data_IF_154234505145
#
_entry.id   IF_154234505145
#
_cell.length_a   1.000
_cell.length_b   1.000
_cell.length_c   1.000
_cell.angle_alpha   90.00
_cell.angle_beta   90.00
_cell.angle_gamma   90.00
#
_symmetry.space_group_name_H-M   'P 1'
#
loop_
_entity.id
_entity.type
_entity.pdbx_description
1 polymer ?
#
# COMPACT_ATOMS: atom_id res chain seq x y z
N UNK A 1 13.31 -51.73 9.08
CA UNK A 1 13.85 -51.10 7.98
C UNK A 1 12.71 -50.64 7.18
N UNK A 2 12.26 -50.18 6.98
CA UNK A 2 10.28 -49.45 6.54
C UNK A 2 10.95 -49.09 5.14
N UNK A 3 10.51 -49.33 4.04
CA UNK A 3 10.48 -48.79 2.63
C UNK A 3 10.24 -47.58 2.45
N UNK A 4 11.23 -46.30 2.09
CA UNK A 4 10.73 -44.88 1.69
C UNK A 4 10.11 -45.51 0.49
N UNK A 5 8.85 -45.59 -0.07
CA UNK A 5 7.96 -44.90 -1.33
C UNK A 5 8.80 -43.61 -1.77
N UNK A 6 9.79 -44.42 -2.71
CA UNK A 6 9.90 -42.74 -3.74
C UNK A 6 8.65 -42.32 -4.14
N UNK A 7 8.08 -41.39 -4.20
CA UNK A 7 6.58 -40.65 -4.84
C UNK A 7 7.18 -40.43 -6.08
N UNK A 8 6.94 -41.31 -6.80
CA UNK A 8 7.24 -40.70 -8.43
C UNK A 8 5.99 -39.75 -8.88
N UNK A 9 6.15 -38.76 -9.25
CA UNK A 9 5.43 -37.56 -9.55
C UNK A 9 5.23 -37.79 -10.93
N UNK A 10 3.92 -37.99 -11.56
CA UNK A 10 4.17 -38.46 -12.49
C UNK A 10 4.01 -37.59 -13.52
N UNK A 11 4.35 -38.07 -15.23
CA UNK A 11 5.45 -37.09 -15.97
C UNK A 11 4.86 -35.80 -16.37
N UNK A 12 3.23 -35.45 -16.18
CA UNK A 12 2.38 -34.52 -16.78
C UNK A 12 2.44 -33.48 -16.17
N UNK A 13 3.48 -33.22 -14.75
CA UNK A 13 3.49 -32.21 -14.21
C UNK A 13 4.90 -31.06 -15.37
N UNK A 14 5.51 -31.31 -15.86
CA UNK A 14 6.08 -30.96 -17.09
C UNK A 14 5.40 -29.54 -17.27
N UNK A 15 4.70 -28.72 -15.93
CA UNK A 15 3.73 -27.17 -15.90
C UNK A 15 4.88 -26.43 -16.47
N UNK A 16 4.44 -25.16 -17.10
CA UNK A 16 5.40 -24.45 -17.69
C UNK A 16 6.18 -24.01 -16.88
N UNK A 17 7.51 -23.49 -16.42
CA UNK A 17 8.77 -23.11 -15.83
C UNK A 17 8.39 -22.17 -14.26
N UNK A 18 7.23 -21.33 -14.47
CA UNK A 18 6.64 -20.73 -13.51
C UNK A 18 6.33 -21.10 -12.20
N UNK A 19 5.84 -22.68 -11.85
CA UNK A 19 5.12 -23.70 -10.87
C UNK A 19 6.23 -24.01 -10.05
N UNK A 20 7.53 -23.66 -10.07
CA UNK A 20 8.75 -23.61 -9.49
C UNK A 20 9.74 -22.58 -9.22
N UNK A 21 9.45 -21.93 -7.83
CA UNK A 21 10.26 -20.90 -7.40
C UNK A 21 11.47 -20.64 -6.26
N UNK A 22 12.71 -20.39 -6.31
CA UNK A 22 13.23 -20.50 -4.91
C UNK A 22 12.35 -19.77 -3.62
N UNK A 23 12.75 -19.70 -2.64
CA UNK A 23 12.29 -18.75 -1.73
C UNK A 23 13.65 -17.59 -1.60
N UNK A 24 13.01 -16.39 -1.77
CA UNK A 24 14.17 -14.78 -1.02
C UNK A 24 15.46 -15.19 -0.29
N UNK A 25 14.96 -15.70 0.72
CA UNK A 25 16.01 -16.34 1.70
C UNK A 25 16.42 -17.54 2.12
N UNK A 26 15.90 -18.34 2.05
CA UNK A 26 16.76 -19.69 2.22
C UNK A 26 16.96 -20.52 0.99
N UNK A 27 16.60 -20.02 -0.38
CA UNK A 27 16.72 -20.43 -1.72
C UNK A 27 15.81 -21.87 -1.88
N UNK A 28 15.29 -22.45 -1.20
CA UNK A 28 14.57 -23.39 -1.31
C UNK A 28 13.57 -23.79 -2.33
N UNK A 29 13.35 -24.20 -2.93
CA UNK A 29 12.39 -24.60 -4.09
C UNK A 29 11.18 -24.73 -3.38
N UNK A 30 10.32 -24.06 -3.87
CA UNK A 30 8.79 -23.83 -3.67
C UNK A 30 8.11 -23.91 -4.63
N UNK A 31 7.06 -24.99 -4.88
CA UNK A 31 6.01 -25.24 -5.81
C UNK A 31 4.68 -24.56 -5.29
N UNK A 32 3.98 -23.69 -6.28
CA UNK A 32 2.62 -23.06 -6.29
C UNK A 32 1.66 -23.63 -6.92
N UNK A 33 0.76 -23.96 -6.50
CA UNK A 33 -0.27 -24.83 -7.26
C UNK A 33 -1.29 -23.88 -7.44
N UNK A 34 -1.54 -24.15 -9.10
CA UNK A 34 -1.85 -22.98 -9.79
C UNK A 34 -3.66 -22.89 -10.43
N UNK A 35 -4.28 -23.02 -8.76
CA UNK A 35 -6.00 -23.00 -8.79
C UNK A 35 -6.43 -21.61 -8.80
N UNK A 36 -5.61 -20.65 -8.92
CA UNK A 36 -5.61 -19.17 -9.00
C UNK A 36 -5.90 -18.94 -7.46
N UNK A 37 -5.02 -19.25 -6.63
CA UNK A 37 -4.68 -19.43 -4.56
C UNK A 37 -4.03 -17.49 -5.04
N UNK A 38 -4.07 -17.53 -3.52
CA UNK A 38 -3.63 -16.04 -3.23
C UNK A 38 -2.44 -15.76 -3.58
N UNK A 39 -1.61 -15.07 -3.81
CA UNK A 39 0.05 -14.36 -4.16
C UNK A 39 0.69 -14.65 -3.02
N UNK A 40 0.07 -14.24 -1.71
CA UNK A 40 0.75 -14.58 -0.66
C UNK A 40 1.38 -15.81 0.12
N UNK A 41 2.70 -15.90 0.23
CA UNK A 41 3.26 -17.39 0.64
C UNK A 41 3.82 -17.68 1.49
N UNK A 42 4.58 -18.84 1.98
CA UNK A 42 5.11 -18.19 3.29
C UNK A 42 6.32 -19.87 2.84
N UNK A 43 7.11 -19.47 3.16
CA UNK A 43 8.19 -20.78 3.33
C UNK A 43 8.07 -21.41 4.48
N UNK A 44 7.94 -22.70 4.46
CA UNK A 44 8.17 -23.79 5.71
C UNK A 44 9.38 -23.98 6.02
N UNK A 45 10.33 -23.87 5.22
CA UNK A 45 11.50 -23.78 5.86
C UNK A 45 12.19 -22.62 6.56
N UNK A 46 11.90 -21.41 6.22
CA UNK A 46 12.80 -20.45 6.85
C UNK A 46 11.86 -19.55 7.60
N UNK A 47 9.93 -19.78 7.26
CA UNK A 47 9.14 -18.92 7.71
C UNK A 47 8.72 -17.55 7.02
N UNK A 48 9.87 -17.26 6.02
CA UNK A 48 9.84 -15.81 5.53
C UNK A 48 8.28 -16.11 4.58
N UNK A 49 7.55 -14.96 4.80
CA UNK A 49 6.37 -14.08 4.15
C UNK A 49 6.56 -13.56 2.25
N UNK A 50 6.57 -14.33 1.44
CA UNK A 50 6.89 -13.79 0.44
C UNK A 50 5.22 -13.55 -0.62
N UNK A 51 5.58 -12.56 -1.74
CA UNK A 51 4.84 -12.66 -2.91
C UNK A 51 5.30 -13.45 -4.08
N UNK A 52 4.68 -14.45 -4.34
CA UNK A 52 4.88 -15.42 -5.74
C UNK A 52 5.02 -14.42 -7.11
N UNK A 53 5.00 -13.63 -7.27
CA UNK A 53 4.76 -12.74 -8.51
C UNK A 53 6.35 -12.42 -8.27
N UNK A 54 6.83 -11.46 -7.25
CA UNK A 54 8.07 -10.89 -7.52
C UNK A 54 9.23 -11.47 -6.87
N UNK A 55 8.78 -12.55 -5.79
CA UNK A 55 9.58 -13.10 -4.94
C UNK A 55 10.75 -11.84 -4.28
N UNK A 56 9.76 -11.31 -3.59
CA UNK A 56 10.38 -10.20 -2.55
C UNK A 56 9.67 -10.94 -1.31
N UNK A 57 9.96 -10.70 0.11
CA UNK A 57 9.23 -10.82 1.09
C UNK A 57 8.52 -9.50 1.32
N UNK A 58 7.23 -9.92 1.88
CA UNK A 58 5.59 -9.05 1.43
C UNK A 58 6.26 -7.73 3.10
N UNK A 59 5.92 -6.61 2.75
CA UNK A 59 5.67 -5.81 3.69
C UNK A 59 3.94 -5.32 3.61
N UNK A 60 3.46 -4.81 4.84
CA UNK A 60 1.64 -4.72 4.77
C UNK A 60 1.27 -3.39 3.71
N UNK A 61 2.72 -2.67 3.07
CA UNK A 61 2.08 -1.90 1.95
C UNK A 61 2.65 -2.80 0.08
N UNK A 62 2.93 -3.83 0.21
CA UNK A 62 3.13 -4.81 -1.18
C UNK A 62 2.00 -4.69 -2.02
N UNK A 63 0.78 -4.91 -1.83
CA UNK A 63 -0.15 -5.13 -2.53
C UNK A 63 -0.65 -3.91 -2.85
N UNK A 64 -0.99 -2.50 -1.92
CA UNK A 64 -1.64 -1.17 -1.90
C UNK A 64 -0.25 -0.53 -2.51
N UNK A 65 0.74 -0.66 -3.16
CA UNK A 65 2.25 0.14 -3.64
C UNK A 65 1.40 -0.34 -5.08
N UNK A 66 2.42 0.70 -5.97
CA UNK A 66 1.94 0.78 -7.57
C UNK A 66 3.08 -0.31 -7.94
N UNK A 67 3.81 -1.44 -7.46
CA UNK A 67 4.52 -2.54 -7.17
C UNK A 67 3.93 -3.30 -8.07
N UNK A 68 2.88 -3.21 -8.12
CA UNK A 68 1.75 -3.88 -8.99
C UNK A 68 1.65 -5.54 -9.55
N UNK A 69 2.00 -6.49 -8.22
CA UNK A 69 2.02 -7.78 -7.93
C UNK A 69 0.40 -7.66 -7.57
N UNK A 70 -1.00 -8.66 -7.94
CA UNK A 70 -2.21 -8.01 -7.58
C UNK A 70 -2.42 -9.42 -6.29
N UNK A 71 -3.24 -9.28 -5.73
CA UNK A 71 -3.56 -10.10 -4.64
C UNK A 71 -3.81 -11.79 -5.12
N UNK A 72 -5.03 -11.70 -6.01
CA UNK A 72 -5.10 -12.42 -6.86
C UNK A 72 -4.82 -12.38 -8.21
N UNK A 73 -4.67 -13.53 -8.86
CA UNK A 73 -4.09 -13.85 -10.57
C UNK A 73 -3.20 -14.21 -10.37
N UNK A 74 -2.72 -14.97 -11.86
CA UNK A 74 -1.66 -15.15 -12.18
C UNK A 74 -0.33 -14.48 -12.81
N UNK A 75 -0.25 -13.29 -12.77
CA UNK A 75 0.81 -12.35 -13.73
C UNK A 75 0.82 -10.60 -12.79
N UNK A 76 1.67 -10.12 -12.64
CA UNK A 76 1.47 -8.74 -12.22
C UNK A 76 0.78 -7.97 -13.25
N UNK A 77 0.37 -6.58 -12.92
CA UNK A 77 -0.31 -5.90 -13.65
C UNK A 77 1.34 -5.24 -14.92
N UNK A 78 0.35 -5.51 -16.30
CA UNK A 78 1.20 -5.31 -17.01
C UNK A 78 1.11 -3.73 -17.35
N UNK A 79 2.75 -2.95 -17.30
CA UNK A 79 2.97 -1.95 -17.19
C UNK A 79 2.21 -0.88 -18.03
N UNK A 80 1.47 -0.87 -19.37
CA UNK A 80 0.69 -0.07 -19.75
C UNK A 80 -1.22 -0.32 -18.76
N UNK A 81 -1.42 -1.32 -18.64
CA UNK A 81 -2.46 -1.34 -17.32
C UNK A 81 -2.14 -0.25 -16.33
N UNK A 82 -0.76 -0.93 -15.52
CA UNK A 82 -0.63 -0.02 -14.75
C UNK A 82 -0.65 1.97 -15.25
N UNK A 83 0.06 2.10 -16.20
CA UNK A 83 0.03 3.40 -16.66
C UNK A 83 -1.23 3.99 -16.90
N UNK A 84 -1.88 3.25 -17.86
CA UNK A 84 -3.21 3.57 -18.06
C UNK A 84 -4.01 3.85 -16.65
N UNK A 85 -4.66 3.43 -15.14
CA UNK A 85 -5.06 3.20 -14.26
C UNK A 85 -4.17 4.34 -13.35
N UNK A 86 -3.19 4.72 -13.44
CA UNK A 86 -2.80 6.01 -12.93
C UNK A 86 -2.83 7.05 -13.36
N UNK A 87 -3.05 7.54 -15.07
CA UNK A 87 -3.63 8.55 -15.51
C UNK A 87 -5.16 8.35 -15.34
N UNK A 88 -5.94 7.43 -15.78
CA UNK A 88 -7.41 7.59 -15.07
C UNK A 88 -7.32 7.95 -13.75
N UNK A 89 -6.90 7.63 -13.01
CA UNK A 89 -6.63 8.12 -11.24
C UNK A 89 -6.29 9.92 -11.59
N UNK A 90 -5.58 10.09 -12.34
CA UNK A 90 -4.49 11.52 -11.42
C UNK A 90 -6.16 12.07 -13.01
N UNK A 91 -5.93 12.39 -13.78
CA UNK A 91 -7.25 12.98 -14.22
C UNK A 91 -8.79 12.80 -13.64
N UNK A 92 -9.19 11.72 -13.29
CA UNK A 92 -10.58 11.24 -12.38
C UNK A 92 -11.07 11.81 -11.79
N UNK A 93 -9.73 12.01 -10.68
CA UNK A 93 -9.93 12.43 -9.36
C UNK A 93 -10.17 13.87 -9.07
N UNK A 94 -9.54 14.69 -10.12
CA UNK A 94 -9.89 15.99 -10.20
C UNK A 94 -10.96 16.32 -10.77
N UNK A 95 -11.29 15.71 -11.84
CA UNK A 95 -13.06 16.19 -12.48
C UNK A 95 -13.72 15.91 -11.54
N UNK A 96 -13.59 14.71 -10.97
CA UNK A 96 -14.79 13.79 -10.13
C UNK A 96 -15.22 14.94 -9.27
N UNK A 97 -13.75 15.45 -8.72
CA UNK A 97 -13.95 16.88 -7.30
C UNK A 97 -14.80 18.04 -7.45
N UNK A 98 -13.98 18.19 -9.13
CA UNK A 98 -14.90 19.71 -9.26
C UNK A 98 -16.41 19.68 -10.05
N UNK A 99 -16.80 18.55 -10.16
CA UNK A 99 -18.04 18.19 -11.01
C UNK A 99 -19.14 18.25 -9.45
N UNK A 100 -18.28 17.72 -8.58
CA UNK A 100 -19.59 17.18 -7.38
C UNK A 100 -19.41 18.56 -6.60
N UNK A 101 -18.56 19.20 -6.41
CA UNK A 101 -18.36 20.72 -5.97
C UNK A 101 -18.88 21.62 -6.46
N UNK A 102 -18.85 21.76 -8.18
CA UNK A 102 -19.86 22.66 -8.59
C UNK A 102 -20.89 22.59 -8.59
N UNK A 103 -21.35 21.31 -7.94
CA UNK A 103 -22.88 21.19 -7.25
C UNK A 103 -23.96 21.47 -6.36
N UNK A 104 -22.53 20.86 -5.52
CA UNK A 104 -23.07 20.86 -3.97
C UNK A 104 -22.81 22.08 -3.52
N UNK A 105 -21.72 22.94 -4.04
CA UNK A 105 -21.30 24.23 -3.60
C UNK A 105 -22.80 25.36 -3.60
N UNK A 106 -23.22 25.35 -4.72
CA UNK A 106 -24.40 26.26 -5.39
C UNK A 106 -25.70 25.70 -4.42
N UNK A 107 -25.80 24.31 -4.30
CA UNK A 107 -27.16 23.69 -3.58
C UNK A 107 -27.26 23.67 -2.50
N UNK A 108 -25.71 24.09 -1.70
CA UNK A 108 -25.77 24.58 0.28
C UNK A 108 -26.08 26.16 0.10
N UNK A 109 -25.24 26.89 -0.99
CA UNK A 109 -25.33 28.28 -0.86
C UNK A 109 -27.26 28.78 -1.56
N UNK A 110 -27.78 28.11 -1.81
CA UNK A 110 -29.12 28.40 -2.28
C UNK A 110 -30.11 27.68 -0.90
N UNK A 111 -29.98 26.33 -0.36
CA UNK A 111 -30.45 25.64 0.18
C UNK A 111 -30.62 26.02 1.72
N UNK A 112 -29.56 26.31 2.47
CA UNK A 112 -29.70 26.71 3.74
C UNK A 112 -29.74 28.03 3.85
N UNK A 113 -30.38 29.18 2.77
CA UNK A 113 -30.80 29.92 3.28
C UNK A 113 -32.46 29.45 3.28
N UNK A 114 -32.19 28.97 2.40
CA UNK A 114 -34.47 28.59 2.35
C UNK A 114 -34.67 28.03 3.56
N UNK A 115 -33.49 26.88 3.50
CA UNK A 115 -34.02 26.41 5.19
C UNK A 115 -34.37 26.72 6.15
N UNK A 116 -33.00 27.70 6.58
CA UNK A 116 -33.42 28.27 7.41
C UNK A 116 -34.51 29.71 7.66
N UNK A 117 -34.73 30.30 6.39
CA UNK A 117 -35.97 31.03 6.26
C UNK A 117 -36.75 30.62 6.80
N UNK A 118 -36.95 29.35 6.09
CA UNK A 118 -38.10 28.66 6.11
C UNK A 118 -38.77 28.44 7.66
N UNK A 119 -37.75 27.72 8.64
CA UNK A 119 -37.34 27.28 9.87
C UNK A 119 -37.91 28.45 10.75
N UNK A 120 -37.45 29.78 10.79
CA UNK A 120 -37.22 30.77 11.20
C UNK A 120 -38.74 31.72 10.95
N UNK A 121 -39.35 31.54 9.56
CA UNK A 121 -40.75 32.19 9.42
C UNK A 121 -41.60 31.23 10.31
N UNK A 122 -41.40 30.02 10.24
CA UNK A 122 -42.64 29.14 11.08
C UNK A 122 -42.94 29.71 12.73
N UNK A 123 -41.29 29.73 12.54
CA UNK A 123 -41.19 29.71 14.80
C UNK A 123 -41.87 31.12 15.13
N UNK A 124 -41.35 32.62 14.13
CA UNK A 124 -41.73 33.82 14.55
C UNK A 124 -43.83 34.33 13.65
N UNK A 125 -44.16 33.06 13.64
CA UNK A 125 -45.08 33.32 12.67
C UNK A 125 -46.45 34.33 13.07
N UNK A 126 -46.67 34.39 14.66
CA UNK A 126 -47.23 35.18 15.48
C UNK A 126 -46.84 36.08 16.02
N UNK A 127 -45.32 36.74 15.38
CA UNK A 127 -44.37 37.71 15.92
C UNK A 127 -44.77 39.30 14.68
N UNK A 128 -44.60 40.44 15.44
CA UNK A 128 -44.51 41.45 14.65
C UNK A 128 -43.87 41.35 13.01
N UNK A 129 -44.58 41.80 12.35
CA UNK A 129 -43.82 41.48 10.95
C UNK A 129 -42.15 42.15 11.21
N UNK A 130 -41.78 42.80 12.12
CA UNK A 130 -40.10 43.74 11.92
C UNK A 130 -39.62 42.65 12.79
N UNK A 131 -40.06 42.38 13.95
CA UNK A 131 -39.70 40.88 14.52
C UNK A 131 -39.23 39.94 13.90
N UNK A 132 -40.13 39.63 12.62
CA UNK A 132 -39.66 38.62 11.88
C UNK A 132 -38.82 38.66 11.19
N UNK A 133 -38.94 39.35 10.21
CA UNK A 133 -37.93 39.97 9.52
C UNK A 133 -36.60 40.09 9.70
N UNK A 134 -35.74 40.94 10.78
CA UNK A 134 -34.72 40.93 11.81
C UNK A 134 -34.06 39.52 12.18
N UNK A 135 -35.21 38.79 12.67
CA UNK A 135 -34.80 37.38 13.04
C UNK A 135 -34.14 36.67 11.55
N UNK A 136 -34.70 36.62 10.92
CA UNK A 136 -34.72 36.05 9.44
C UNK A 136 -33.38 36.36 8.86
N UNK A 137 -33.10 37.71 8.83
CA UNK A 137 -31.97 37.97 7.99
C UNK A 137 -31.04 37.90 9.19
N UNK A 138 -31.08 38.15 10.47
CA UNK A 138 -29.76 37.87 11.36
C UNK A 138 -29.84 36.26 11.86
N UNK A 139 -30.74 35.67 11.21
CA UNK A 139 -30.30 33.95 11.45
C UNK A 139 -29.41 33.38 9.96
N UNK A 140 -29.84 33.73 8.66
CA UNK A 140 -29.26 33.82 7.41
C UNK A 140 -27.79 34.10 7.52
N UNK A 141 -27.80 35.31 7.90
CA UNK A 141 -26.17 35.87 7.80
C UNK A 141 -25.36 35.24 9.04
N UNK A 142 -25.97 34.79 10.15
CA UNK A 142 -25.38 34.36 11.23
C UNK A 142 -24.69 32.68 10.47
N UNK A 143 -25.43 31.66 9.59
CA UNK A 143 -25.41 30.62 9.28
C UNK A 143 -24.08 30.94 8.12
N UNK A 144 -24.16 31.82 7.41
CA UNK A 144 -23.02 31.88 6.25
C UNK A 144 -21.69 32.32 6.96
N UNK A 145 -21.51 32.83 7.85
CA UNK A 145 -20.30 33.02 8.74
C UNK A 145 -19.95 32.21 9.48
N UNK A 146 -20.38 31.40 10.09
CA UNK A 146 -20.44 30.12 10.50
C UNK A 146 -19.28 28.96 9.42
N UNK A 147 -20.08 28.87 8.81
CA UNK A 147 -19.62 28.12 7.36
C UNK A 147 -18.46 28.75 6.56
N UNK A 148 -17.72 30.19 6.62
CA UNK A 148 -16.73 30.52 6.32
C UNK A 148 -15.55 30.50 7.15
N UNK A 149 -15.84 30.54 8.44
CA UNK A 149 -15.27 29.91 9.52
C UNK A 149 -14.67 28.55 9.54
N UNK A 150 -15.59 28.26 9.31
CA UNK A 150 -15.08 26.56 9.51
C UNK A 150 -14.61 25.67 8.16
N UNK A 151 -14.34 26.05 6.91
CA UNK A 151 -13.95 25.81 5.67
C UNK A 151 -12.52 26.71 6.06
N UNK A 152 -12.67 28.23 6.67
CA UNK A 152 -10.91 28.26 6.73
C UNK A 152 -9.82 27.60 7.98
N UNK A 153 -10.93 27.44 8.35
CA UNK A 153 -9.82 26.71 9.22
C UNK A 153 -9.51 25.38 9.05
N UNK A 154 -10.85 24.31 8.53
CA UNK A 154 -10.02 22.94 7.63
C UNK A 154 -9.29 23.07 6.76
N UNK A 155 -8.93 24.45 5.86
CA UNK A 155 -7.99 24.12 4.43
C UNK A 155 -6.58 24.96 5.55
N UNK A 156 -7.12 25.61 6.42
CA UNK A 156 -5.36 26.08 7.00
C UNK A 156 -5.00 25.02 7.81
N UNK A 157 -5.40 24.10 8.27
CA UNK A 157 -5.01 22.57 9.21
C UNK A 157 -4.40 21.77 8.26
N UNK A 158 -5.53 21.54 6.81
CA UNK A 158 -4.95 20.38 6.00
C UNK A 158 -3.51 21.14 5.23
N UNK A 159 -3.33 22.28 5.15
CA UNK A 159 -2.28 23.01 4.35
C UNK A 159 -1.17 22.63 5.33
N UNK A 160 -1.14 22.84 6.71
CA UNK A 160 -0.13 22.35 7.91
C UNK A 160 -0.06 20.78 7.60
N UNK A 161 -0.83 19.87 7.82
CA UNK A 161 -0.85 18.69 7.68
C UNK A 161 -0.12 18.09 6.32
N UNK A 162 -0.24 18.36 5.24
CA UNK A 162 0.63 18.29 3.68
C UNK A 162 1.87 18.90 3.95
N UNK A 163 2.02 19.69 4.37
CA UNK A 163 3.29 19.98 4.72
C UNK A 163 4.17 19.73 5.56
N UNK A 164 4.02 19.11 6.97
CA UNK A 164 4.41 18.13 8.09
C UNK A 164 4.50 16.80 7.34
N UNK A 165 3.60 16.40 6.81
CA UNK A 165 3.97 14.91 5.84
C UNK A 165 5.16 15.04 4.93
N UNK A 166 4.58 16.09 4.28
CA UNK A 166 6.37 16.35 3.09
C UNK A 166 7.68 16.34 3.88
N UNK A 167 7.63 16.85 4.92
CA UNK A 167 8.92 17.42 5.58
C UNK A 167 9.03 16.17 6.09
N UNK A 168 8.35 15.31 6.62
CA UNK A 168 8.55 14.45 7.29
C UNK A 168 9.00 13.07 6.33
N UNK A 169 8.35 13.20 4.96
CA UNK A 169 8.76 12.04 4.04
C UNK A 169 10.35 12.52 3.54
N UNK A 170 10.80 13.99 3.45
CA UNK A 170 12.06 14.41 3.12
C UNK A 170 12.80 14.13 4.04
N UNK A 171 12.41 13.97 5.58
CA UNK A 171 13.43 13.55 6.72
C UNK A 171 13.70 12.38 6.41
N UNK A 172 12.91 11.56 6.17
CA UNK A 172 12.99 9.62 5.74
C UNK A 172 13.84 9.40 4.75
N UNK A 173 13.96 9.95 3.01
CA UNK A 173 14.36 9.91 2.68
C UNK A 173 16.14 10.32 2.68
N UNK A 174 16.11 12.01 3.81
CA UNK A 174 17.26 12.01 3.82
C UNK A 174 18.33 11.22 4.92
N UNK A 175 17.37 10.92 5.80
CA UNK A 175 18.11 9.68 6.96
C UNK A 175 18.30 8.30 5.96
N UNK A 176 17.62 8.31 5.20
CA UNK A 176 17.96 6.88 3.75
C UNK A 176 18.93 6.98 2.98
N UNK A 177 19.31 8.34 3.10
CA UNK A 177 20.44 8.89 2.24
C UNK A 177 21.62 8.71 3.10
N UNK A 178 21.61 9.14 4.27
CA UNK A 178 22.70 8.82 5.03
C UNK A 178 23.11 7.41 5.52
N UNK A 179 21.91 6.62 5.78
CA UNK A 179 22.11 5.16 5.91
C UNK A 179 22.69 4.69 4.43
N UNK A 180 22.24 5.13 3.75
CA UNK A 180 23.57 5.18 2.01
C UNK A 180 25.10 5.44 2.27
N UNK A 181 25.19 6.12 2.62
CA UNK A 181 26.51 6.49 2.74
C UNK A 181 27.04 5.39 3.78
N UNK A 182 28.11 4.62 3.85
CA UNK A 182 28.58 3.24 3.95
C UNK A 182 29.60 4.60 5.39
N UNK A 183 29.28 3.94 6.30
CA UNK A 183 30.55 3.73 7.28
C UNK A 183 31.48 2.85 6.42
N UNK A 184 32.01 3.22 5.19
CA UNK A 184 32.65 2.57 4.74
C UNK A 184 34.24 1.87 5.06
N UNK A 185 34.21 2.87 5.86
CA UNK A 185 35.52 2.78 7.17
C UNK A 185 35.29 1.65 8.06
N UNK A 186 34.30 1.38 8.68
CA UNK A 186 34.11 0.37 9.96
C UNK A 186 34.36 -0.72 9.26
N UNK A 187 33.14 -1.25 8.29
CA UNK A 187 33.32 -2.56 7.27
C UNK A 187 34.62 -2.49 6.57
N UNK A 188 35.28 -2.13 6.12
CA UNK A 188 36.61 -2.40 5.46
C UNK A 188 37.20 -3.06 6.59
N UNK A 189 37.37 -2.13 7.61
CA UNK A 189 38.56 -2.77 8.97
C UNK A 189 37.75 -4.30 9.34
N UNK A 190 36.38 -4.41 9.01
CA UNK A 190 36.07 -5.80 9.58
C UNK A 190 36.43 -6.88 8.64
N UNK A 191 36.40 -6.29 7.67
CA UNK A 191 36.85 -7.37 5.83
C UNK A 191 37.88 -7.56 6.08
N UNK A 192 39.07 -6.53 6.58
CA UNK A 192 40.71 -6.57 6.53
C UNK A 192 40.71 -7.77 7.73
N UNK A 193 40.33 -7.68 8.85
CA UNK A 193 40.51 -8.81 9.87
C UNK A 193 40.19 -10.18 9.75
N UNK A 194 39.00 -10.27 9.38
CA UNK A 194 38.63 -11.65 9.21
C UNK A 194 39.52 -11.87 7.56
N UNK A 195 39.53 -11.29 6.75
CA UNK A 195 40.90 -11.79 5.65
C UNK A 195 42.03 -12.68 6.47
N UNK A 196 42.67 -11.90 7.52
CA UNK A 196 43.27 -12.43 7.98
C UNK A 196 43.47 -13.55 8.81
N UNK A 197 42.51 -14.02 9.31
CA UNK A 197 41.98 -15.23 9.91
C UNK A 197 41.57 -16.33 8.51
N UNK A 198 41.36 -16.11 7.65
CA UNK A 198 40.86 -17.32 6.66
C UNK A 198 42.04 -17.90 5.74
N UNK A 199 43.13 -17.24 6.40
CA UNK A 199 44.27 -18.08 5.67
C UNK A 199 45.17 -19.37 5.91
N UNK A 200 44.68 -19.20 7.43
CA UNK A 200 45.17 -20.37 7.93
C UNK A 200 44.52 -21.71 8.27
N UNK A 201 43.59 -21.41 7.82
CA UNK A 201 43.11 -23.30 7.54
C UNK A 201 42.90 -24.03 6.14
N UNK A 202 43.71 -24.59 5.78
CA UNK A 202 43.76 -25.31 4.39
C UNK A 202 42.86 -26.09 3.86
N UNK A 203 42.62 -26.49 2.44
CA UNK A 203 42.25 -27.44 2.09
C UNK A 203 41.93 -28.18 2.39
N UNK A 204 40.24 -28.87 2.21
CA UNK A 204 39.81 -30.13 2.15
C UNK A 204 38.26 -30.71 0.65
N UNK A 205 38.74 -30.91 0.11
CA UNK A 205 37.47 -31.27 -1.22
C UNK A 205 36.46 -32.06 -0.32
N UNK A 206 35.20 -31.44 -0.74
CA UNK A 206 34.11 -32.51 -0.91
C UNK A 206 32.83 -32.13 -1.83
N UNK A 207 32.11 -32.79 -3.38
CA UNK A 207 31.35 -32.71 -3.72
C UNK A 207 29.88 -32.39 -2.73
N UNK A 208 29.33 -31.58 -2.95
CA UNK A 208 27.63 -31.22 -2.74
C UNK A 208 26.51 -32.35 -3.38
N UNK A 209 26.04 -32.87 -3.18
CA UNK A 209 25.21 -33.77 -3.88
C UNK A 209 23.50 -33.41 -3.53
N UNK A 210 23.37 -32.62 -4.91
CA UNK A 210 22.07 -31.86 -4.55
C UNK A 210 20.78 -33.00 -4.52
N UNK A 211 20.16 -33.22 -3.27
CA UNK A 211 18.57 -33.71 -3.34
C UNK A 211 17.99 -33.02 -3.58
N UNK A 212 16.81 -33.38 -4.08
CA UNK A 212 15.60 -32.60 -4.38
C UNK A 212 14.70 -32.68 -3.50
N UNK A 213 14.74 -31.75 -2.64
CA UNK A 213 13.70 -31.53 -1.81
C UNK A 213 12.76 -30.46 -2.58
N UNK A 214 11.81 -30.54 -3.22
CA UNK A 214 10.73 -29.80 -3.68
C UNK A 214 9.71 -29.83 -2.40
N UNK A 215 9.86 -28.28 -1.41
CA UNK A 215 8.44 -28.30 -0.58
C UNK A 215 7.26 -27.80 -1.15
N UNK A 216 6.08 -28.32 -0.88
CA UNK A 216 5.13 -27.78 -1.33
C UNK A 216 4.77 -26.78 -0.25
N UNK A 217 4.29 -25.88 0.04
CA UNK A 217 4.13 -24.34 1.09
C UNK A 217 2.45 -23.46 0.14
N UNK A 218 1.74 -23.92 1.13
CA UNK A 218 0.38 -23.34 1.21
C UNK A 218 0.10 -22.18 1.23
N UNK A 219 -0.89 -21.59 0.35
CA UNK A 219 -1.36 -20.49 0.59
C UNK A 219 -2.01 -20.10 2.18
N UNK A 220 -1.69 -19.10 3.03
CA UNK A 220 -2.75 -18.90 4.12
C UNK A 220 -3.61 -18.13 4.24
N UNK A 221 -4.74 -18.55 4.73
CA UNK A 221 -6.18 -17.84 4.60
C UNK A 221 -6.40 -16.31 4.82
N UNK A 222 -6.31 -15.76 2.92
CA UNK A 222 -6.44 -14.47 2.67
C UNK A 222 -7.62 -13.93 3.03
N UNK A 223 -7.64 -13.17 3.91
CA UNK A 223 -8.99 -12.14 4.82
C UNK A 223 -8.87 -11.01 4.50
#
# INVERSE_FOLDING_TARGET
>A
MHFLKGITYPKSWCSKGDDIKPCPRCQVLIVKMDDGSCNHMMCTVCGAEFCWLCMKEINDLHFLSPSGCTFWGKKPWSRKKKILWQLGTLVGAPVGIALVAGITVPAMIIGIPVWVGRKLYTRYKSANKHKRNAAIVGGVVASQLKDVTSVGLTKWLFIEYIQGVYHRHLALKARRLELRIPKSFDVMVSYLSASKRCCKQGCARRHVICESHVMISGPRDCL
#
